data_IF_743585746611
#
_entry.id   IF_743585746611
#
_cell.length_a   1.000
_cell.length_b   1.000
_cell.length_c   1.000
_cell.angle_alpha   90.00
_cell.angle_beta   90.00
_cell.angle_gamma   90.00
#
_symmetry.space_group_name_H-M   'P 1'
#
loop_
_entity.id
_entity.type
_entity.pdbx_description
1 polymer ?
#
# COMPACT_ATOMS: atom_id res chain seq x y z
N UNK A 1 -15.10 50.22 -48.20
CA UNK A 1 -14.89 48.86 -48.88
C UNK A 1 -15.23 48.02 -47.44
N UNK A 2 -16.74 47.86 -47.18
CA UNK A 2 -17.86 47.09 -47.63
C UNK A 2 -17.07 45.37 -47.87
N UNK A 3 -18.38 44.53 -46.60
CA UNK A 3 -19.30 43.42 -47.13
C UNK A 3 -18.10 42.42 -47.34
N UNK A 4 -18.53 41.25 -46.46
CA UNK A 4 -19.62 40.12 -46.12
C UNK A 4 -19.62 39.32 -45.30
N UNK A 5 -20.46 39.33 -44.20
CA UNK A 5 -21.69 38.42 -43.86
C UNK A 5 -21.97 36.68 -44.53
N UNK A 6 -22.08 35.84 -43.76
CA UNK A 6 -22.99 34.70 -43.86
C UNK A 6 -22.84 33.58 -43.37
N UNK A 7 -23.62 33.27 -42.14
CA UNK A 7 -24.52 32.92 -41.56
C UNK A 7 -24.95 31.29 -42.41
N UNK A 8 -25.37 30.43 -41.95
CA UNK A 8 -26.22 28.88 -42.15
C UNK A 8 -25.67 27.95 -42.06
N UNK A 9 -26.40 27.24 -40.73
CA UNK A 9 -27.40 26.81 -40.56
C UNK A 9 -27.32 25.15 -40.83
N UNK A 10 -27.97 24.08 -40.00
CA UNK A 10 -28.47 23.08 -39.42
C UNK A 10 -29.30 21.97 -40.42
N UNK A 11 -28.97 20.85 -40.56
CA UNK A 11 -30.03 19.65 -40.69
C UNK A 11 -29.97 18.52 -39.43
N UNK A 12 -30.66 18.46 -38.52
CA UNK A 12 -32.30 17.89 -38.38
C UNK A 12 -31.72 16.32 -39.19
N UNK A 13 -31.60 15.11 -38.56
CA UNK A 13 -31.59 13.86 -38.73
C UNK A 13 -32.05 13.19 -37.62
N UNK A 14 -33.32 12.40 -37.65
CA UNK A 14 -33.80 11.56 -36.82
C UNK A 14 -34.56 10.45 -37.77
N UNK A 15 -35.28 9.61 -37.60
CA UNK A 15 -34.92 8.50 -36.96
C UNK A 15 -34.58 7.16 -37.41
N UNK A 16 -34.10 6.18 -37.11
CA UNK A 16 -34.81 4.85 -37.39
C UNK A 16 -34.52 3.71 -36.31
N UNK A 17 -35.07 2.99 -36.65
CA UNK A 17 -36.21 2.09 -35.36
C UNK A 17 -35.16 0.63 -35.92
N UNK A 18 -35.75 -0.17 -34.44
CA UNK A 18 -35.84 -1.46 -34.92
C UNK A 18 -34.05 -2.20 -34.99
N UNK A 19 -33.94 -2.67 -33.94
CA UNK A 19 -34.24 -4.90 -34.24
C UNK A 19 -34.30 -5.31 -32.45
N UNK A 20 -35.21 -6.17 -31.81
CA UNK A 20 -35.50 -6.86 -31.52
C UNK A 20 -34.22 -7.84 -30.30
N UNK A 21 -34.04 -7.63 -29.20
CA UNK A 21 -33.13 -9.29 -28.32
C UNK A 21 -33.39 -9.04 -26.95
N UNK A 22 -34.66 -9.97 -26.91
CA UNK A 22 -34.87 -10.29 -25.92
C UNK A 22 -34.35 -11.49 -25.55
N UNK A 23 -33.40 -11.73 -23.98
CA UNK A 23 -32.78 -13.06 -23.84
C UNK A 23 -34.11 -13.53 -23.49
N UNK A 24 -34.18 -14.82 -23.71
CA UNK A 24 -35.24 -16.01 -23.73
C UNK A 24 -34.86 -16.70 -22.40
N UNK A 25 -35.29 -16.39 -21.25
CA UNK A 25 -35.31 -17.09 -19.85
C UNK A 25 -36.50 -18.61 -20.35
N UNK A 26 -35.11 -19.82 -19.99
CA UNK A 26 -35.74 -21.09 -20.44
C UNK A 26 -36.34 -21.22 -18.98
N UNK A 27 -37.84 -21.82 -19.19
CA UNK A 27 -38.70 -22.10 -18.46
C UNK A 27 -38.42 -24.00 -18.45
N UNK A 28 -37.83 -24.29 -17.65
CA UNK A 28 -38.16 -25.99 -17.49
C UNK A 28 -38.73 -26.19 -16.15
N UNK A 29 -39.91 -26.69 -16.53
CA UNK A 29 -41.31 -27.60 -16.43
C UNK A 29 -41.39 -29.06 -16.27
N UNK A 30 -41.18 -29.38 -15.31
CA UNK A 30 -41.18 -30.90 -14.95
C UNK A 30 -41.87 -31.48 -13.51
N UNK A 31 -42.96 -31.81 -13.93
CA UNK A 31 -44.35 -31.99 -13.11
C UNK A 31 -43.87 -33.54 -12.04
N UNK A 32 -45.24 -33.31 -10.72
CA UNK A 32 -45.04 -34.57 -10.22
C UNK A 32 -45.14 -34.51 -8.46
N UNK A 33 -46.04 -33.38 -8.05
CA UNK A 33 -46.51 -33.64 -6.72
C UNK A 33 -46.94 -35.31 -6.20
N UNK A 34 -46.55 -35.57 -5.45
CA UNK A 34 -47.02 -36.67 -4.09
C UNK A 34 -47.07 -36.51 -2.70
N UNK A 35 -47.92 -36.34 -2.02
CA UNK A 35 -48.34 -35.80 -0.58
C UNK A 35 -47.85 -37.28 0.04
N UNK A 36 -46.97 -37.46 1.41
CA UNK A 36 -46.94 -38.13 2.21
C UNK A 36 -45.53 -38.47 2.89
N UNK A 37 -45.28 -37.22 4.08
CA UNK A 37 -44.71 -38.34 5.49
C UNK A 37 -44.53 -37.56 6.14
N UNK A 38 -45.11 -37.29 7.45
CA UNK A 38 -44.74 -37.59 8.74
C UNK A 38 -43.56 -36.43 9.51
N UNK A 39 -43.74 -35.54 9.71
CA UNK A 39 -43.61 -35.15 11.39
C UNK A 39 -42.64 -35.99 11.92
N UNK A 40 -41.05 -36.31 11.50
CA UNK A 40 -39.82 -36.79 12.64
C UNK A 40 -39.41 -35.75 13.53
N UNK A 41 -39.63 -35.40 14.74
CA UNK A 41 -38.77 -34.58 15.53
C UNK A 41 -37.18 -34.91 15.74
N UNK A 42 -36.96 -33.96 14.92
CA UNK A 42 -34.93 -34.62 15.54
C UNK A 42 -34.54 -34.19 16.87
N UNK A 43 -34.56 -35.32 17.54
CA UNK A 43 -33.87 -35.13 19.23
C UNK A 43 -32.47 -35.07 18.91
N UNK A 44 -32.58 -33.58 19.40
CA UNK A 44 -30.97 -33.40 19.67
C UNK A 44 -30.13 -34.74 20.19
N UNK A 45 -29.42 -35.50 20.05
CA UNK A 45 -28.64 -36.40 20.21
C UNK A 45 -27.60 -35.78 21.47
N UNK A 46 -27.29 -36.54 22.72
CA UNK A 46 -26.18 -35.90 23.21
C UNK A 46 -25.01 -35.43 22.52
N UNK A 47 -24.41 -34.39 23.05
CA UNK A 47 -23.10 -33.75 21.90
C UNK A 47 -21.88 -35.46 22.55
N UNK A 48 -22.04 -35.81 21.18
CA UNK A 48 -21.13 -36.99 21.05
C UNK A 48 -19.97 -36.46 21.86
N UNK A 49 -19.68 -37.37 22.75
CA UNK A 49 -18.50 -37.25 23.53
C UNK A 49 -17.12 -37.36 23.30
N UNK A 50 -15.61 -36.21 22.76
CA UNK A 50 -14.63 -36.41 22.35
C UNK A 50 -14.46 -38.04 22.16
N UNK A 51 -14.08 -38.67 21.27
CA UNK A 51 -13.64 -40.29 21.21
C UNK A 51 -12.40 -40.22 21.85
N UNK A 52 -11.59 -41.47 22.74
CA UNK A 52 -10.56 -41.25 23.03
C UNK A 52 -9.40 -41.20 22.54
N UNK A 53 -9.74 -41.88 20.88
CA UNK A 53 -8.81 -41.46 19.83
C UNK A 53 -8.38 -39.82 19.66
N UNK A 54 -9.65 -39.09 19.57
CA UNK A 54 -9.34 -37.76 19.30
C UNK A 54 -8.95 -36.88 20.12
N UNK A 55 -9.44 -36.97 21.71
CA UNK A 55 -8.13 -36.42 22.33
C UNK A 55 -6.24 -36.69 22.39
N UNK A 56 -6.14 -37.87 21.87
CA UNK A 56 -4.83 -38.16 21.72
C UNK A 56 -4.28 -37.62 20.45
N UNK A 57 -4.61 -37.70 19.42
CA UNK A 57 -4.51 -36.55 18.17
C UNK A 57 -4.76 -35.01 18.47
N UNK A 58 -5.49 -34.41 19.41
CA UNK A 58 -5.65 -33.04 19.94
C UNK A 58 -4.19 -32.79 20.22
N UNK A 59 -3.79 -33.64 21.33
CA UNK A 59 -2.87 -33.30 22.67
C UNK A 59 -1.39 -33.44 21.55
N UNK A 60 -0.87 -34.16 20.51
CA UNK A 60 0.10 -34.31 19.79
C UNK A 60 0.19 -33.57 18.62
N UNK A 61 -1.10 -32.88 18.27
CA UNK A 61 -1.23 -31.44 17.67
C UNK A 61 -0.62 -30.40 18.18
N UNK A 62 -1.52 -30.18 19.42
CA UNK A 62 -0.63 -29.28 20.31
C UNK A 62 0.77 -29.44 20.38
N UNK A 63 1.08 -30.46 20.66
CA UNK A 63 2.70 -30.60 21.14
C UNK A 63 3.53 -30.61 19.92
N UNK A 64 2.88 -30.67 18.70
CA UNK A 64 3.74 -30.35 17.79
C UNK A 64 3.50 -29.12 16.86
N UNK A 65 2.83 -28.19 17.50
CA UNK A 65 2.16 -26.17 17.44
C UNK A 65 3.21 -26.21 18.68
N UNK A 66 3.34 -26.27 19.72
CA UNK A 66 4.15 -25.85 20.81
C UNK A 66 5.60 -25.96 20.04
N UNK A 67 5.89 -27.20 19.93
CA UNK A 67 7.46 -27.17 19.55
C UNK A 67 7.69 -26.40 18.28
N UNK A 68 6.72 -26.54 17.26
CA UNK A 68 7.20 -25.30 16.00
C UNK A 68 6.92 -23.78 16.94
N UNK A 69 6.08 -23.54 17.58
CA UNK A 69 6.26 -21.81 18.38
C UNK A 69 7.65 -22.05 19.03
N UNK A 70 8.17 -22.89 19.62
CA UNK A 70 9.44 -22.85 20.45
C UNK A 70 10.41 -22.60 19.18
N UNK A 71 10.66 -23.29 17.86
CA UNK A 71 11.81 -23.55 17.01
C UNK A 71 11.26 -21.79 16.54
N UNK A 72 10.41 -21.49 16.13
CA UNK A 72 10.61 -20.12 15.83
C UNK A 72 10.67 -18.75 16.84
N UNK A 73 10.56 -18.83 17.63
CA UNK A 73 10.67 -17.93 19.00
C UNK A 73 12.26 -18.19 19.43
N UNK A 74 12.94 -19.11 19.04
CA UNK A 74 14.62 -19.29 18.90
C UNK A 74 15.00 -18.66 17.78
N UNK A 75 14.65 -19.05 16.38
CA UNK A 75 14.90 -18.29 15.31
C UNK A 75 14.73 -16.64 15.42
N UNK A 76 13.30 -16.09 15.66
CA UNK A 76 13.34 -14.45 16.03
C UNK A 76 14.51 -14.41 17.30
N UNK A 77 14.55 -14.64 18.39
CA UNK A 77 15.72 -14.47 19.09
C UNK A 77 17.09 -14.46 18.60
N UNK A 78 17.59 -15.12 18.16
CA UNK A 78 18.55 -15.30 17.17
C UNK A 78 19.44 -14.25 16.28
N UNK A 79 17.95 -14.10 15.96
CA UNK A 79 18.01 -12.47 14.53
C UNK A 79 18.53 -11.33 15.32
N UNK A 80 17.71 -10.99 16.79
CA UNK A 80 18.29 -9.74 17.32
C UNK A 80 19.60 -9.93 17.36
N UNK A 81 20.02 -8.13 18.22
CA UNK A 81 21.33 -8.12 18.62
C UNK A 81 21.40 -8.55 19.83
N UNK A 82 23.19 -8.57 20.15
CA UNK A 82 23.33 -9.08 21.60
C UNK A 82 22.72 -8.59 22.46
N UNK A 83 22.19 -9.63 22.86
CA UNK A 83 21.09 -9.45 24.26
C UNK A 83 21.67 -10.04 25.83
N UNK A 84 21.35 -9.78 26.91
CA UNK A 84 21.68 -10.30 27.97
C UNK A 84 21.39 -12.04 28.58
N UNK A 85 20.56 -11.87 27.86
CA UNK A 85 20.20 -13.63 27.90
C UNK A 85 21.11 -14.20 26.45
N UNK A 86 21.95 -15.59 27.08
CA UNK A 86 22.39 -16.42 25.93
C UNK A 86 21.83 -17.45 26.00
N UNK A 87 21.51 -18.16 24.69
CA UNK A 87 20.29 -19.69 24.25
C UNK A 87 21.72 -20.39 24.29
N UNK A 88 21.76 -21.62 24.58
CA UNK A 88 22.37 -22.67 24.26
C UNK A 88 22.44 -23.45 23.21
N UNK A 89 23.86 -23.22 22.42
CA UNK A 89 23.91 -23.91 21.46
C UNK A 89 24.67 -22.39 20.11
N UNK A 90 23.97 -21.39 21.20
CA UNK A 90 23.51 -20.05 19.87
C UNK A 90 24.58 -19.43 18.92
N UNK A 91 25.77 -19.62 19.65
CA UNK A 91 27.22 -19.42 18.94
C UNK A 91 27.76 -20.36 18.12
N UNK A 92 27.18 -21.58 17.97
CA UNK A 92 27.06 -22.97 16.98
C UNK A 92 26.28 -22.42 15.76
N UNK A 93 25.22 -22.48 16.31
CA UNK A 93 24.40 -22.40 15.14
C UNK A 93 23.95 -21.06 14.24
N UNK A 94 24.11 -19.86 15.49
CA UNK A 94 23.53 -18.78 14.95
C UNK A 94 24.39 -18.60 13.06
N UNK A 95 25.57 -18.86 12.85
CA UNK A 95 25.95 -18.69 11.70
C UNK A 95 25.58 -19.45 10.65
N UNK A 96 24.87 -20.80 10.62
CA UNK A 96 24.23 -21.18 9.93
C UNK A 96 22.93 -20.89 9.83
N UNK A 97 22.15 -20.68 10.90
CA UNK A 97 21.04 -20.04 10.63
C UNK A 97 20.88 -18.56 10.03
N UNK A 98 21.77 -17.70 10.53
CA UNK A 98 22.03 -16.53 9.55
C UNK A 98 22.00 -16.73 7.39
N UNK A 99 22.83 -17.63 7.31
CA UNK A 99 23.17 -18.14 6.13
C UNK A 99 21.72 -18.93 5.53
N UNK A 100 20.80 -19.89 6.38
CA UNK A 100 20.16 -20.25 5.77
C UNK A 100 18.67 -19.63 6.06
N UNK A 101 18.20 -18.86 7.12
CA UNK A 101 17.46 -17.99 7.11
C UNK A 101 17.07 -16.53 6.41
N UNK A 102 18.32 -16.14 5.84
CA UNK A 102 18.49 -14.87 5.18
C UNK A 102 18.66 -15.32 3.43
N UNK A 103 18.04 -16.28 3.35
CA UNK A 103 17.84 -16.93 1.84
C UNK A 103 18.36 -15.71 0.62
N UNK A 104 19.49 -15.06 0.27
CA UNK A 104 19.72 -14.48 -0.68
C UNK A 104 18.63 -12.97 -0.93
N UNK A 105 18.22 -12.65 0.06
CA UNK A 105 18.02 -11.07 -0.11
C UNK A 105 19.57 -10.21 -0.41
N UNK A 106 20.34 -10.53 -2.00
CA UNK A 106 21.26 -9.59 -2.06
C UNK A 106 20.46 -8.41 -2.79
N UNK A 107 20.99 -7.29 -2.10
CA UNK A 107 20.83 -5.58 -2.39
C UNK A 107 21.02 -5.00 -3.60
N UNK A 108 20.08 -5.37 -4.48
CA UNK A 108 19.42 -4.53 -5.32
C UNK A 108 19.01 -2.99 -4.69
N UNK A 109 19.57 -2.80 -3.83
CA UNK A 109 18.89 -1.78 -3.00
C UNK A 109 19.44 -0.25 -4.02
N UNK A 110 19.14 1.05 -4.29
CA UNK A 110 19.31 1.99 -4.60
C UNK A 110 20.36 2.66 -3.43
N UNK A 111 21.26 3.50 -4.08
CA UNK A 111 22.32 3.80 -3.12
C UNK A 111 21.85 4.44 -1.85
N UNK A 112 22.08 4.21 -0.54
CA UNK A 112 21.60 4.85 0.79
C UNK A 112 21.80 6.46 1.17
N UNK A 113 22.89 7.01 0.16
CA UNK A 113 22.87 8.44 0.04
C UNK A 113 21.85 9.02 -0.84
N UNK A 114 21.13 8.57 -1.52
CA UNK A 114 20.28 8.74 -2.80
C UNK A 114 19.27 9.95 -1.93
N UNK A 115 18.86 11.16 -2.71
CA UNK A 115 17.48 11.95 -2.69
C UNK A 115 16.30 10.78 -2.05
N UNK A 116 15.58 11.15 -0.69
CA UNK A 116 14.52 10.35 -0.64
C UNK A 116 13.54 11.19 -1.17
N UNK A 117 12.70 10.71 -1.43
CA UNK A 117 10.90 11.18 -2.31
C UNK A 117 10.42 11.29 -0.93
N UNK A 118 10.05 12.42 -0.97
CA UNK A 118 8.33 12.11 0.04
C UNK A 118 6.92 13.01 -0.42
N UNK A 119 5.57 12.52 -0.41
CA UNK A 119 4.68 13.11 -1.02
C UNK A 119 4.20 13.79 0.70
N UNK A 120 3.52 15.18 -0.09
CA UNK A 120 2.60 16.20 0.81
C UNK A 120 1.47 16.64 0.00
N UNK A 121 0.13 17.22 1.18
CA UNK A 121 -0.72 17.11 0.37
C UNK A 121 -0.82 18.97 0.99
N UNK A 122 -1.68 19.62 0.41
CA UNK A 122 -1.79 20.54 0.58
C UNK A 122 -3.51 20.44 1.50
N UNK A 123 -3.52 20.90 2.95
CA UNK A 123 -4.55 21.22 4.17
C UNK A 123 -5.24 22.14 3.76
N UNK A 124 -6.78 22.16 4.16
CA UNK A 124 -7.94 23.50 4.31
C UNK A 124 -7.04 24.49 5.31
N UNK A 125 -5.78 24.57 5.91
CA UNK A 125 -5.42 25.67 6.27
C UNK A 125 -3.92 26.03 5.95
N UNK A 126 -3.83 26.24 4.64
CA UNK A 126 -2.75 26.39 3.57
C UNK A 126 -1.30 26.02 3.73
N UNK A 127 -1.70 24.99 5.09
CA UNK A 127 -0.44 24.20 5.61
C UNK A 127 -0.17 22.83 4.86
N UNK A 128 1.05 22.04 4.39
CA UNK A 128 1.43 21.41 4.11
C UNK A 128 1.28 19.93 5.65
N UNK A 129 1.02 19.52 4.37
CA UNK A 129 1.39 18.06 5.52
C UNK A 129 1.59 16.58 5.14
N UNK A 130 2.67 15.80 5.50
CA UNK A 130 2.91 14.30 5.09
C UNK A 130 1.58 13.82 4.02
N UNK A 131 1.88 13.31 2.94
CA UNK A 131 0.77 12.45 2.47
C UNK A 131 1.52 11.00 2.27
N UNK A 132 2.66 10.78 3.43
CA UNK A 132 3.21 9.12 3.57
C UNK A 132 1.73 8.46 3.72
N UNK A 133 1.37 7.32 3.70
CA UNK A 133 1.00 6.49 3.92
C UNK A 133 2.02 5.33 4.97
N UNK A 134 3.25 5.34 4.40
CA UNK A 134 3.85 4.39 5.54
C UNK A 134 4.78 5.09 7.10
N UNK A 135 5.27 4.39 7.64
CA UNK A 135 5.46 2.82 7.74
C UNK A 135 4.57 2.10 7.36
N UNK A 136 4.85 0.96 6.45
CA UNK A 136 3.90 -0.15 6.45
C UNK A 136 3.31 -1.08 8.03
N UNK A 137 4.11 -0.96 8.98
CA UNK A 137 4.18 -1.73 10.01
C UNK A 137 2.86 -1.02 11.19
N UNK A 138 2.86 0.17 10.78
CA UNK A 138 1.98 0.85 11.31
C UNK A 138 0.43 0.42 11.66
N UNK A 139 -0.21 0.85 12.91
CA UNK A 139 -1.33 0.64 13.15
C UNK A 139 -2.85 0.96 12.27
N UNK A 140 -2.17 2.00 11.36
CA UNK A 140 -3.61 2.47 10.42
C UNK A 140 -3.18 1.84 9.76
N UNK A 141 -2.00 1.16 9.17
CA UNK A 141 -1.85 0.21 7.64
C UNK A 141 -2.24 -1.81 8.55
N UNK A 142 -2.54 -1.39 9.73
CA UNK A 142 -3.20 -3.30 10.05
C UNK A 142 -2.25 -3.67 9.88
N UNK A 143 -0.77 -3.04 10.48
CA UNK A 143 0.82 -3.75 10.70
C UNK A 143 0.69 -4.35 9.40
N UNK A 144 0.52 -3.94 8.60
CA UNK A 144 1.32 -4.58 6.79
C UNK A 144 0.12 -4.95 6.10
N UNK A 145 -0.93 -5.28 6.48
CA UNK A 145 -2.29 -5.78 5.72
C UNK A 145 -3.26 -5.11 4.77
N UNK A 146 -2.61 -3.71 5.03
CA UNK A 146 -3.33 -2.90 4.42
C UNK A 146 -2.54 -2.75 2.83
N UNK A 147 -2.38 -2.59 2.22
CA UNK A 147 -1.90 -2.61 1.20
C UNK A 147 -1.64 -1.25 -0.13
N UNK A 148 -2.33 -0.34 0.48
CA UNK A 148 -2.43 1.00 0.14
C UNK A 148 -1.24 1.73 0.06
N UNK A 149 -0.23 1.41 1.32
CA UNK A 149 0.74 2.37 1.65
C UNK A 149 2.32 1.36 0.98
N UNK A 150 1.76 0.08 0.55
CA UNK A 150 2.99 -0.60 -0.43
C UNK A 150 3.12 0.05 -2.02
N UNK A 151 1.56 0.82 -2.82
CA UNK A 151 1.66 0.98 -3.87
C UNK A 151 1.54 2.14 -3.67
N UNK A 152 1.96 3.44 -3.05
CA UNK A 152 1.66 4.44 -2.76
C UNK A 152 3.25 4.71 -3.72
N UNK A 153 4.10 3.96 -3.04
CA UNK A 153 5.69 4.12 -4.01
C UNK A 153 5.63 3.77 -5.56
N UNK A 154 4.99 3.04 -6.12
CA UNK A 154 4.94 2.78 -7.50
C UNK A 154 3.94 4.05 -7.64
N UNK A 155 2.91 4.60 -7.52
CA UNK A 155 2.18 6.03 -7.42
C UNK A 155 3.12 7.27 -7.47
N UNK A 156 4.31 7.39 -6.36
CA UNK A 156 4.92 8.53 -6.62
C UNK A 156 6.10 8.05 -7.95
N UNK A 157 6.29 6.90 -7.89
CA UNK A 157 7.56 6.59 -9.11
C UNK A 157 6.78 7.04 -10.64
N UNK A 158 5.46 7.06 -10.60
CA UNK A 158 4.67 7.31 -12.05
C UNK A 158 4.37 8.62 -12.22
N UNK A 159 4.41 9.52 -10.69
CA UNK A 159 4.17 10.87 -10.83
C UNK A 159 5.82 11.79 -10.75
N UNK A 160 6.89 10.82 -10.52
CA UNK A 160 8.22 11.61 -10.44
C UNK A 160 8.73 10.90 -11.92
N UNK A 161 8.04 10.09 -13.09
CA UNK A 161 8.76 9.92 -14.50
C UNK A 161 7.79 11.20 -15.31
N UNK A 162 6.79 12.13 -14.66
CA UNK A 162 6.36 12.83 -15.08
C UNK A 162 7.00 14.20 -15.39
N UNK A 163 8.06 14.17 -14.45
CA UNK A 163 8.53 15.48 -14.14
C UNK A 163 10.04 15.70 -14.93
N UNK A 164 10.91 16.74 -15.12
CA UNK A 164 11.69 17.02 -15.24
C UNK A 164 12.97 18.03 -14.02
N UNK A 165 14.36 18.12 -14.91
CA UNK A 165 14.82 18.74 -13.51
C UNK A 165 14.43 20.11 -13.72
N UNK A 166 13.76 20.36 -14.75
CA UNK A 166 13.38 22.17 -14.62
C UNK A 166 12.61 22.20 -13.64
N UNK A 167 11.84 21.19 -13.39
CA UNK A 167 10.09 21.42 -12.50
C UNK A 167 10.79 21.75 -10.84
N UNK A 168 11.75 21.42 -10.11
CA UNK A 168 12.14 21.01 -9.47
C UNK A 168 12.80 22.76 -8.55
N UNK A 169 12.02 23.13 -7.93
CA UNK A 169 12.56 24.42 -7.09
C UNK A 169 13.54 23.69 -5.89
N UNK A 170 14.72 24.72 -5.89
CA UNK A 170 16.12 24.39 -4.78
C UNK A 170 15.55 24.77 -3.40
N UNK A 171 15.77 24.64 -1.93
CA UNK A 171 15.42 25.32 -1.11
C UNK A 171 16.95 24.45 -0.32
N UNK A 172 17.73 25.77 0.78
CA UNK A 172 18.52 25.44 1.47
C UNK A 172 18.29 24.84 2.57
N UNK A 173 17.36 25.78 3.13
CA UNK A 173 17.01 25.30 4.87
C UNK A 173 16.44 23.78 5.14
N UNK A 174 16.67 23.19 4.18
CA UNK A 174 16.34 21.64 4.09
C UNK A 174 14.81 21.42 5.38
N UNK A 175 13.56 22.41 5.54
CA UNK A 175 12.64 22.97 6.03
C UNK A 175 11.40 22.37 5.60
N UNK A 176 10.74 21.24 5.09
CA UNK A 176 9.44 21.51 4.08
C UNK A 176 8.55 22.58 4.41
N UNK A 177 8.13 22.98 5.42
CA UNK A 177 7.68 24.09 5.75
C UNK A 177 7.93 25.17 5.33
N UNK A 178 9.21 25.65 5.82
CA UNK A 178 9.31 27.44 5.62
C UNK A 178 9.63 27.15 3.56
N UNK A 179 10.48 26.00 2.84
CA UNK A 179 10.30 26.00 1.55
C UNK A 179 9.49 25.81 0.49
N UNK A 180 8.33 25.62 1.20
CA UNK A 180 6.78 25.33 0.22
C UNK A 180 5.87 26.59 0.32
N UNK A 181 6.07 27.35 0.25
CA UNK A 181 4.80 28.22 0.25
C UNK A 181 3.30 27.96 -0.30
N UNK A 182 2.21 28.23 0.44
CA UNK A 182 1.35 27.39 -0.17
C UNK A 182 0.65 28.26 -1.00
N UNK A 183 1.17 29.21 -1.88
CA UNK A 183 0.46 30.09 -2.55
C UNK A 183 1.67 29.72 -3.52
N UNK A 184 2.53 29.12 -3.95
CA UNK A 184 3.39 28.92 -5.00
C UNK A 184 2.41 28.06 -6.45
N UNK A 185 2.51 28.89 -7.10
CA UNK A 185 1.54 27.78 -8.81
C UNK A 185 2.41 26.19 -8.89
N UNK A 186 1.45 26.06 -8.89
CA UNK A 186 1.54 23.97 -9.42
C UNK A 186 2.55 24.58 -10.82
N UNK A 187 3.70 23.56 -10.75
CA UNK A 187 4.03 23.67 -11.51
C UNK A 187 4.19 23.18 -12.60
N UNK A 188 3.80 21.61 -12.49
CA UNK A 188 3.34 20.51 -13.15
C UNK A 188 1.51 20.12 -13.00
N UNK A 189 1.15 19.96 -14.25
CA UNK A 189 -0.38 19.15 -14.08
C UNK A 189 -0.12 17.90 -14.68
N UNK A 190 -0.60 16.53 -14.30
CA UNK A 190 -0.52 15.73 -14.63
C UNK A 190 -2.11 15.07 -14.07
N UNK A 191 -2.29 13.62 -14.63
CA UNK A 191 -2.81 12.64 -14.39
C UNK A 191 -2.61 11.16 -13.47
N UNK A 192 -3.32 10.88 -12.50
CA UNK A 192 -2.43 9.75 -11.51
C UNK A 192 -3.54 8.06 -12.44
N UNK A 193 -2.99 7.54 -13.01
CA UNK A 193 -3.16 6.57 -13.86
C UNK A 193 -4.09 5.22 -12.94
N UNK A 194 -3.53 5.44 -11.31
CA UNK A 194 -3.52 4.46 -10.65
C UNK A 194 -4.89 3.85 -10.35
N UNK A 195 -5.29 2.49 -10.22
CA UNK A 195 -7.14 2.25 -9.55
C UNK A 195 -7.39 2.72 -8.53
N UNK A 196 -6.70 3.16 -7.34
CA UNK A 196 -6.85 3.37 -6.23
C UNK A 196 -6.04 4.52 -5.90
N UNK A 197 -5.52 5.34 -6.23
CA UNK A 197 -4.97 6.51 -6.31
C UNK A 197 -4.91 7.39 -5.04
N UNK A 198 -3.86 7.32 -4.19
CA UNK A 198 -3.94 8.24 -2.86
C UNK A 198 -3.51 9.77 -2.76
N UNK A 199 -2.89 9.92 -3.98
CA UNK A 199 -2.08 11.44 -4.32
C UNK A 199 -2.99 12.11 -5.67
N UNK A 200 -4.61 12.64 -5.02
CA UNK A 200 -5.30 13.76 -6.27
C UNK A 200 -4.59 15.06 -5.42
N UNK A 201 -5.33 15.62 -6.27
CA UNK A 201 -5.72 17.26 -5.98
C UNK A 201 -4.34 17.88 -5.80
N UNK A 202 -4.19 19.03 -5.38
CA UNK A 202 -2.49 19.92 -5.18
C UNK A 202 -2.28 18.88 -4.21
N UNK A 203 -1.00 18.67 -4.59
CA UNK A 203 0.68 17.55 -4.24
C UNK A 203 1.80 18.52 -4.27
N UNK A 204 2.49 17.99 -3.53
CA UNK A 204 3.85 18.48 -3.28
C UNK A 204 5.00 17.29 -3.23
N UNK A 205 5.66 16.73 -4.02
CA UNK A 205 6.59 16.03 -3.47
C UNK A 205 8.23 16.33 -3.63
N UNK A 206 8.81 15.92 -2.60
CA UNK A 206 9.89 16.77 -1.68
C UNK A 206 11.33 15.59 -1.91
N UNK A 207 12.46 15.94 -2.68
CA UNK A 207 13.33 15.24 -2.49
C UNK A 207 14.42 15.61 -1.59
N UNK A 208 14.76 15.20 -0.91
CA UNK A 208 16.35 15.11 0.51
C UNK A 208 17.17 14.39 0.46
N UNK A 209 17.82 14.46 0.35
CA UNK A 209 19.43 13.70 0.68
C UNK A 209 19.33 12.83 2.17
N UNK A 210 19.89 12.07 2.87
CA UNK A 210 19.41 11.73 4.30
C UNK A 210 21.37 12.61 4.68
N UNK A 211 21.05 13.06 5.96
CA UNK A 211 22.26 13.36 6.72
C UNK A 211 22.94 12.25 6.91
N UNK A 212 24.38 12.41 6.62
CA UNK A 212 25.38 11.67 6.21
C UNK A 212 25.71 11.58 7.66
N UNK A 213 25.88 9.63 7.79
CA UNK A 213 26.28 9.40 8.99
C UNK A 213 27.36 9.87 9.68
N UNK A 214 28.09 10.81 8.89
CA UNK A 214 29.52 11.27 9.84
C UNK A 214 29.24 12.47 10.28
N UNK A 215 28.05 12.88 9.97
CA UNK A 215 27.55 14.33 10.62
C UNK A 215 26.54 13.93 11.93
N UNK A 216 25.88 12.42 11.94
CA UNK A 216 25.23 12.33 13.08
C UNK A 216 25.21 12.15 14.46
N UNK A 217 26.44 12.13 14.74
CA UNK A 217 26.97 12.52 15.92
C UNK A 217 27.00 14.08 16.51
N UNK A 218 27.42 15.03 15.70
CA UNK A 218 27.90 16.29 16.04
C UNK A 218 26.89 16.80 16.67
N UNK A 219 25.51 16.44 17.07
CA UNK A 219 24.38 16.89 17.61
C UNK A 219 23.74 18.10 17.13
N UNK A 220 23.93 18.65 15.99
CA UNK A 220 23.49 20.26 15.51
C UNK A 220 22.06 19.49 14.41
N UNK A 221 21.53 20.75 14.22
CA UNK A 221 20.55 20.95 13.60
C UNK A 221 20.65 20.97 12.32
N UNK A 222 21.27 20.24 11.19
CA UNK A 222 22.29 20.32 10.00
C UNK A 222 21.02 19.26 9.63
N UNK A 223 20.61 20.08 8.28
CA UNK A 223 20.01 19.69 7.62
C UNK A 223 20.21 19.67 5.71
N UNK A 224 19.98 18.49 5.42
CA UNK A 224 20.09 18.85 4.57
C UNK A 224 19.43 19.19 3.45
N UNK A 225 19.70 20.29 2.01
CA UNK A 225 19.31 20.80 1.36
C UNK A 225 18.24 20.25 0.33
N UNK A 226 16.93 20.76 0.61
CA UNK A 226 16.01 20.08 -0.43
C UNK A 226 15.78 20.42 -1.51
N UNK A 227 14.94 19.70 -2.47
CA UNK A 227 14.17 20.51 -3.64
C UNK A 227 12.77 19.82 -3.39
N UNK A 228 11.91 20.52 -4.26
CA UNK A 228 10.47 20.63 -4.00
C UNK A 228 10.03 21.33 -5.58
N UNK A 229 8.73 20.13 -5.92
CA UNK A 229 7.63 20.60 -6.86
C UNK A 229 6.53 20.82 -6.67
N UNK A 230 5.67 21.55 -6.80
CA UNK A 230 4.31 21.34 -6.70
C UNK A 230 3.69 20.82 -8.04
N UNK A 231 2.54 19.95 -7.69
CA UNK A 231 1.69 19.36 -8.77
C UNK A 231 0.56 19.58 -8.41
N UNK A 232 -0.59 19.58 -9.65
CA UNK A 232 -1.96 19.23 -9.58
C UNK A 232 -2.03 18.14 -10.08
N UNK A 233 -2.87 17.00 -9.46
CA UNK A 233 -3.10 15.86 -9.74
C UNK A 233 -4.21 15.16 -10.22
N UNK A 234 -4.71 14.98 -11.04
CA UNK A 234 -6.30 14.35 -11.09
C UNK A 234 -6.01 13.30 -10.91
N UNK A 235 -7.53 12.77 -10.76
CA UNK A 235 -8.15 11.19 -10.15
C UNK A 235 -9.52 11.39 -10.54
#
# INVERSE_FOLDING_TARGET
MSVDTSQRSSHSGSPNAAAERTPKVASESAPGSTPGDVHRGGTLGPPQGASPGDRGLGVRALALAAAWLLVVLYVVHSQLPSNAVSLPAQARVGPVLRVVTTQGWAFFTRSPREAQVTAWRLTGGNHWQSAMLGPHSEARNAWGLNRASRSQGVEMGILLAALTEADWNSCADGIPESCMPSSAAATVTTANPMPAPTLCGPVALVAQEPLPWAWASEGAEERMPLRWVRMDVSC
#
